data_IF_086230261853
#
_entry.id   IF_086230261853
#
_cell.length_a   1.000
_cell.length_b   1.000
_cell.length_c   1.000
_cell.angle_alpha   90.00
_cell.angle_beta   90.00
_cell.angle_gamma   90.00
#
_symmetry.space_group_name_H-M   'P 1'
#
loop_
_entity.id
_entity.type
_entity.pdbx_description
1 polymer ?
#
# COMPACT_ATOMS: atom_id res chain seq x y z
N UNK A 1 11.44 13.30 17.35
CA UNK A 1 10.74 13.55 16.53
C UNK A 1 9.58 14.69 16.39
N UNK A 2 8.49 14.55 17.69
CA UNK A 2 7.98 16.10 17.79
C UNK A 2 8.71 17.47 18.15
N UNK A 3 9.68 16.95 19.06
CA UNK A 3 10.82 18.16 19.59
C UNK A 3 11.31 18.45 18.08
N UNK A 4 11.79 17.78 17.04
CA UNK A 4 12.16 18.00 15.92
C UNK A 4 11.60 18.84 15.26
N UNK A 5 9.60 18.31 14.70
CA UNK A 5 9.26 19.49 14.17
C UNK A 5 9.13 20.95 14.62
N UNK A 6 8.61 20.96 16.16
CA UNK A 6 8.67 21.91 16.49
C UNK A 6 9.59 22.39 16.66
N UNK A 7 11.06 22.75 16.52
CA UNK A 7 12.43 23.59 16.42
C UNK A 7 12.63 24.40 14.74
N UNK A 8 11.69 23.57 13.62
CA UNK A 8 12.63 23.39 11.98
C UNK A 8 11.21 24.59 11.63
N UNK A 9 10.58 25.01 12.30
CA UNK A 9 9.40 26.29 11.12
C UNK A 9 8.82 24.90 10.01
N UNK A 10 8.64 24.22 10.20
CA UNK A 10 7.80 23.04 9.28
C UNK A 10 6.29 23.44 8.61
N UNK A 11 6.46 23.88 7.14
CA UNK A 11 5.66 24.34 6.49
C UNK A 11 3.94 23.18 6.56
N UNK A 12 3.38 24.00 6.73
CA UNK A 12 2.34 23.29 7.10
C UNK A 12 1.87 22.26 6.18
N UNK A 13 2.16 21.97 4.93
CA UNK A 13 1.97 21.46 3.35
C UNK A 13 2.81 20.00 4.06
N UNK A 14 4.09 19.64 4.17
CA UNK A 14 5.40 18.62 4.85
C UNK A 14 4.80 18.28 5.94
N UNK A 15 3.70 18.98 7.06
CA UNK A 15 3.46 18.22 8.58
C UNK A 15 2.17 17.41 7.83
N UNK A 16 1.58 18.07 7.13
CA UNK A 16 -0.01 17.35 6.49
C UNK A 16 0.49 15.94 5.57
N UNK A 17 1.80 15.85 4.66
CA UNK A 17 1.94 14.92 4.31
C UNK A 17 2.57 13.98 5.07
N UNK A 18 3.29 14.35 5.91
CA UNK A 18 4.10 13.38 6.95
C UNK A 18 3.02 12.62 7.78
N UNK A 19 2.11 13.43 8.46
CA UNK A 19 0.68 12.75 9.17
C UNK A 19 0.27 11.83 7.79
N UNK A 20 -0.08 12.04 6.91
CA UNK A 20 -0.90 11.07 6.19
C UNK A 20 0.54 9.70 5.83
N UNK A 21 1.19 9.59 5.72
CA UNK A 21 2.31 8.65 6.02
C UNK A 21 1.79 7.93 7.32
N UNK A 22 2.51 8.46 8.66
CA UNK A 22 1.82 7.77 9.91
C UNK A 22 0.48 7.42 9.90
N UNK A 23 -0.81 8.13 9.53
CA UNK A 23 -2.02 7.71 9.40
C UNK A 23 -2.19 6.50 8.15
N UNK A 24 -1.37 6.19 6.94
CA UNK A 24 -1.07 5.11 6.12
C UNK A 24 -0.61 3.86 7.02
N UNK A 25 1.05 4.09 7.40
CA UNK A 25 1.62 3.36 8.36
C UNK A 25 0.90 2.09 9.32
N UNK A 26 -0.18 3.69 10.25
CA UNK A 26 -0.76 2.73 11.41
C UNK A 26 -1.91 2.17 11.35
N UNK A 27 -2.83 2.36 10.21
CA UNK A 27 -3.75 2.10 9.61
C UNK A 27 -3.02 0.68 9.11
N UNK A 28 -1.99 0.00 8.26
CA UNK A 28 -1.78 -1.02 7.87
C UNK A 28 -0.98 -1.97 8.98
N UNK A 29 -0.72 -1.65 10.01
CA UNK A 29 -0.07 -2.36 11.02
C UNK A 29 -1.40 -2.46 11.80
N UNK A 30 -2.75 -1.77 11.93
CA UNK A 30 -4.13 -2.34 12.77
C UNK A 30 -4.27 -3.44 11.78
N UNK A 31 -4.25 -3.11 10.14
CA UNK A 31 -4.99 -4.27 9.79
C UNK A 31 -4.08 -5.66 10.18
N UNK A 32 -3.26 -5.25 10.70
CA UNK A 32 -2.19 -6.38 10.68
C UNK A 32 -2.41 -7.64 11.75
N UNK A 33 -2.52 -6.48 12.86
CA UNK A 33 -2.68 -6.92 14.25
C UNK A 33 -4.09 -7.49 14.87
N UNK A 34 -5.37 -6.71 13.59
CA UNK A 34 -6.60 -7.00 13.80
C UNK A 34 -7.35 -8.38 14.16
N UNK A 35 -6.45 -9.57 13.88
CA UNK A 35 -6.63 -10.96 14.19
C UNK A 35 -6.05 -11.03 15.61
N UNK A 36 -5.31 -10.62 15.72
CA UNK A 36 -4.12 -11.22 16.89
C UNK A 36 -5.14 -10.54 18.58
N UNK A 37 -5.28 -9.30 18.29
CA UNK A 37 -6.17 -8.71 19.48
C UNK A 37 -7.66 -9.22 19.47
N UNK A 38 -8.50 -9.30 18.34
CA UNK A 38 -9.46 -10.21 18.66
C UNK A 38 -9.43 -11.30 19.39
N UNK A 39 -8.63 -12.24 19.21
CA UNK A 39 -7.99 -13.74 19.67
C UNK A 39 -7.79 -13.46 20.84
N UNK A 40 -6.96 -12.87 21.12
CA UNK A 40 -6.32 -12.05 22.95
C UNK A 40 -7.98 -11.86 23.63
N UNK A 41 -8.08 -10.50 22.94
CA UNK A 41 -9.36 -10.35 23.68
C UNK A 41 -10.43 -11.50 23.97
N UNK A 42 -10.72 -12.49 22.92
CA UNK A 42 -11.55 -13.62 22.78
C UNK A 42 -11.54 -14.46 23.90
N UNK A 43 -10.49 -15.06 24.49
CA UNK A 43 -10.05 -15.76 25.15
C UNK A 43 -10.61 -15.73 26.66
N UNK A 44 -10.82 -14.32 26.96
CA UNK A 44 -11.81 -14.44 28.40
C UNK A 44 -12.90 -14.82 28.73
N UNK A 45 -13.75 -14.70 27.30
CA UNK A 45 -15.08 -15.66 27.23
C UNK A 45 -14.67 -17.15 27.61
N UNK A 46 -14.00 -17.92 27.05
CA UNK A 46 -13.50 -19.75 27.36
C UNK A 46 -13.43 -19.99 28.48
N UNK A 47 -14.78 -20.15 29.19
CA UNK A 47 -14.37 -20.99 31.03
C UNK A 47 -15.02 -22.17 30.76
N UNK A 48 -14.16 -23.35 30.90
CA UNK A 48 -14.51 -24.48 31.41
C UNK A 48 -14.75 -25.14 32.79
N UNK A 49 -15.81 -25.93 32.57
CA UNK A 49 -16.02 -26.47 34.18
C UNK A 49 -15.03 -27.59 34.15
N UNK A 50 -14.50 -27.60 36.12
CA UNK A 50 -13.32 -28.66 36.09
C UNK A 50 -14.08 -29.61 36.93
N UNK A 51 -13.75 -30.55 37.30
CA UNK A 51 -14.08 -31.98 38.05
C UNK A 51 -14.42 -31.18 39.33
N UNK A 52 -14.12 -30.28 40.28
CA UNK A 52 -13.84 -29.67 41.84
C UNK A 52 -15.48 -28.61 41.42
N UNK A 53 -16.17 -29.01 40.05
CA UNK A 53 -17.15 -27.93 40.06
C UNK A 53 -16.88 -26.71 39.71
N UNK A 54 -15.56 -25.96 39.90
CA UNK A 54 -15.71 -24.62 39.67
C UNK A 54 -15.48 -24.58 38.24
N UNK A 55 -15.69 -23.02 37.47
CA UNK A 55 -15.53 -22.72 36.36
C UNK A 55 -14.29 -21.92 36.27
N UNK A 56 -13.40 -22.33 35.67
CA UNK A 56 -11.94 -21.56 35.40
C UNK A 56 -11.79 -21.23 34.02
N UNK A 57 -11.04 -20.53 33.92
CA UNK A 57 -10.36 -19.51 32.47
C UNK A 57 -9.74 -20.85 31.54
N UNK A 58 -9.82 -20.91 30.29
CA UNK A 58 -9.44 -22.10 29.46
C UNK A 58 -8.10 -21.53 29.17
N UNK A 59 -7.70 -20.83 29.34
CA UNK A 59 -6.29 -20.14 28.99
C UNK A 59 -5.73 -19.49 30.00
N UNK A 60 -6.31 -19.55 31.58
CA UNK A 60 -5.66 -19.60 32.63
C UNK A 60 -6.22 -20.06 33.44
N UNK A 61 -5.98 -21.79 33.87
CA UNK A 61 -6.75 -22.31 34.92
C UNK A 61 -6.46 -21.57 36.50
N UNK A 62 -5.70 -20.57 37.13
CA UNK A 62 -5.76 -19.99 37.87
C UNK A 62 -6.66 -19.11 38.10
N UNK A 63 -7.46 -18.80 37.08
CA UNK A 63 -8.53 -17.38 37.04
C UNK A 63 -10.07 -18.35 37.39
N UNK A 64 -10.86 -18.08 38.74
CA UNK A 64 -11.99 -18.77 38.42
C UNK A 64 -12.91 -18.14 37.44
N UNK A 65 -13.80 -18.17 36.82
CA UNK A 65 -15.11 -17.48 36.67
C UNK A 65 -16.31 -17.32 36.95
N UNK A 66 -17.20 -15.95 36.66
CA UNK A 66 -18.49 -16.09 37.35
C UNK A 66 -17.78 -15.74 38.77
N UNK A 67 -16.94 -15.37 39.65
CA UNK A 67 -17.14 -15.20 40.85
C UNK A 67 -17.02 -13.64 40.90
N UNK A 68 -17.81 -12.82 41.46
CA UNK A 68 -17.96 -11.35 41.78
C UNK A 68 -16.71 -10.78 41.93
N UNK A 69 -15.78 -11.12 43.09
CA UNK A 69 -14.64 -10.43 43.09
C UNK A 69 -13.82 -11.34 42.76
N UNK A 70 -13.70 -11.54 41.88
CA UNK A 70 -12.60 -12.38 41.20
C UNK A 70 -11.84 -11.66 39.93
N UNK A 71 -10.35 -12.08 40.02
CA UNK A 71 -9.38 -11.26 38.59
C UNK A 71 -10.72 -11.34 36.87
N UNK A 72 -11.02 -12.10 36.89
CA UNK A 72 -11.92 -12.67 35.62
C UNK A 72 -13.03 -11.46 35.32
N UNK A 73 -13.75 -11.06 36.39
CA UNK A 73 -14.69 -9.80 36.66
C UNK A 73 -13.77 -8.11 36.04
N UNK A 74 -12.75 -8.23 36.74
CA UNK A 74 -12.47 -7.23 36.31
C UNK A 74 -11.62 -6.97 35.15
N UNK A 75 -11.51 -8.29 34.07
CA UNK A 75 -10.93 -8.25 32.66
C UNK A 75 -12.46 -8.36 32.06
N UNK A 76 -13.10 -8.63 32.05
CA UNK A 76 -14.22 -9.09 31.28
C UNK A 76 -15.10 -7.37 30.39
N UNK A 77 -14.88 -6.45 31.33
CA UNK A 77 -15.32 -5.10 30.77
C UNK A 77 -14.46 -4.81 29.81
N UNK A 78 -12.76 -4.72 30.08
CA UNK A 78 -12.17 -4.45 29.17
C UNK A 78 -12.31 -5.18 28.03
N UNK A 79 -12.08 -6.48 28.12
CA UNK A 79 -12.26 -7.53 26.80
C UNK A 79 -13.28 -7.13 26.10
N UNK A 80 -14.67 -6.48 26.19
CA UNK A 80 -15.81 -6.50 25.87
C UNK A 80 -15.70 -5.09 25.38
N UNK A 81 -14.90 -4.22 25.84
CA UNK A 81 -14.18 -2.69 25.28
C UNK A 81 -13.59 -2.99 23.85
N UNK A 82 -12.19 -3.60 24.14
CA UNK A 82 -11.59 -4.23 23.13
C UNK A 82 -12.57 -4.92 22.13
N UNK A 83 -13.13 -5.77 22.23
CA UNK A 83 -14.08 -6.68 21.00
C UNK A 83 -14.98 -5.56 20.35
N UNK A 84 -15.64 -4.50 20.84
CA UNK A 84 -16.56 -3.38 20.51
C UNK A 84 -15.28 -2.67 19.69
N UNK A 85 -14.65 -2.49 20.39
CA UNK A 85 -13.75 -1.05 19.91
C UNK A 85 -12.76 -1.49 18.07
N UNK A 86 -12.33 -2.99 18.37
CA UNK A 86 -11.67 -2.77 17.53
C UNK A 86 -12.11 -4.15 16.27
N UNK A 87 -13.34 -4.80 16.97
CA UNK A 87 -14.24 -5.97 16.65
C UNK A 87 -14.89 -4.80 15.67
N UNK A 88 -16.39 -4.51 15.79
CA UNK A 88 -17.37 -3.77 15.82
C UNK A 88 -16.68 -2.21 15.00
N UNK A 89 -15.41 -1.48 15.51
CA UNK A 89 -15.36 -1.00 15.23
C UNK A 89 -14.38 -0.25 14.24
N UNK A 90 -14.11 -1.46 13.73
CA UNK A 90 -13.05 -1.27 12.48
C UNK A 90 -13.86 -2.30 11.35
N UNK A 91 -14.68 -2.66 11.27
CA UNK A 91 -15.98 -2.69 10.59
C UNK A 91 -16.53 -1.56 10.20
N UNK A 92 -16.88 -0.89 11.23
CA UNK A 92 -17.50 0.50 11.08
C UNK A 92 -16.73 1.55 10.14
N UNK A 93 -15.47 1.50 11.13
CA UNK A 93 -14.34 2.41 9.95
C UNK A 93 -14.34 1.97 8.49
N UNK A 94 -14.53 0.86 8.13
CA UNK A 94 -14.21 0.25 6.68
C UNK A 94 -16.09 0.96 5.98
N UNK A 95 -17.08 0.92 6.88
CA UNK A 95 -18.05 0.95 6.66
C UNK A 95 -18.22 2.79 5.99
N UNK A 96 -17.51 3.41 7.23
CA UNK A 96 -17.43 5.00 6.67
C UNK A 96 -16.62 5.63 5.89
N UNK A 97 -15.30 4.67 5.70
CA UNK A 97 -14.27 5.27 4.34
C UNK A 97 -14.32 5.01 3.36
N UNK A 98 -15.54 3.92 2.95
CA UNK A 98 -16.31 3.75 2.01
C UNK A 98 -17.18 4.52 1.77
N UNK A 99 -18.31 5.02 2.21
CA UNK A 99 -19.27 5.81 2.29
C UNK A 99 -18.47 7.20 1.76
N UNK A 100 -17.38 7.70 2.72
CA UNK A 100 -17.10 8.75 2.87
C UNK A 100 -15.80 8.59 1.24
N UNK A 101 -15.58 7.99 0.66
CA UNK A 101 -14.92 7.56 -0.90
C UNK A 101 -15.79 7.52 -1.81
N UNK A 102 -16.70 7.09 -1.35
CA UNK A 102 -18.20 6.92 -2.70
C UNK A 102 -18.88 8.36 -2.92
N UNK A 103 -19.01 9.09 -1.36
CA UNK A 103 -19.56 10.64 -1.53
C UNK A 103 -18.54 11.61 -2.10
N UNK A 104 -17.15 11.61 -1.85
CA UNK A 104 -16.43 12.02 -2.59
C UNK A 104 -16.07 12.12 -4.15
N UNK A 105 -16.26 10.85 -4.56
CA UNK A 105 -16.55 10.65 -6.26
C UNK A 105 -17.92 11.19 -6.48
N UNK A 106 -18.88 10.92 -6.18
CA UNK A 106 -19.95 11.09 -6.62
C UNK A 106 -20.02 12.99 -6.54
N UNK A 107 -19.45 13.72 -5.70
CA UNK A 107 -19.27 15.19 -5.76
C UNK A 107 -18.37 15.62 -6.77
N UNK A 108 -17.27 15.22 -7.18
CA UNK A 108 -16.72 15.09 -8.47
C UNK A 108 -17.22 14.86 -9.52
N UNK A 109 -18.51 13.84 -10.09
CA UNK A 109 -19.11 13.43 -11.22
C UNK A 109 -20.21 14.74 -11.39
N UNK A 110 -20.66 15.38 -10.05
CA UNK A 110 -21.63 16.25 -10.27
C UNK A 110 -21.29 17.70 -10.43
N UNK A 111 -20.06 17.98 -9.94
CA UNK A 111 -19.52 19.18 -10.45
C UNK A 111 -19.62 19.11 -11.76
N UNK A 112 -18.60 17.98 -12.14
CA UNK A 112 -18.14 17.95 -13.75
C UNK A 112 -18.71 17.99 -14.69
N UNK A 113 -20.27 17.25 -14.46
CA UNK A 113 -21.48 17.51 -15.16
C UNK A 113 -22.22 19.04 -15.22
N UNK A 114 -21.62 20.00 -13.81
CA UNK A 114 -22.46 21.18 -14.05
C UNK A 114 -21.77 22.00 -14.90
N UNK A 115 -20.50 21.78 -15.07
CA UNK A 115 -19.50 22.35 -15.64
C UNK A 115 -19.58 22.37 -17.18
N UNK A 116 -19.73 20.99 -17.72
CA UNK A 116 -20.15 20.73 -18.94
C UNK A 116 -21.62 21.53 -19.28
N UNK A 117 -22.70 21.51 -18.37
CA UNK A 117 -23.77 22.10 -18.67
C UNK A 117 -23.85 23.38 -18.91
N UNK A 118 -22.87 24.28 -18.19
CA UNK A 118 -22.60 25.76 -18.12
C UNK A 118 -21.65 26.41 -18.84
N UNK A 119 -20.84 25.15 -19.98
CA UNK A 119 -20.41 25.83 -21.09
C UNK A 119 -20.57 25.56 -21.96
N UNK A 120 -22.25 25.63 -22.57
CA UNK A 120 -23.28 25.53 -23.01
C UNK A 120 -23.87 26.91 -23.08
N UNK A 121 -24.01 27.53 -21.74
CA UNK A 121 -24.25 29.32 -21.29
C UNK A 121 -23.09 29.93 -21.55
N UNK A 122 -23.00 30.89 -22.09
CA UNK A 122 -22.18 32.14 -22.17
C UNK A 122 -21.44 32.85 -20.34
N UNK A 123 -22.11 32.22 -19.63
CA UNK A 123 -21.67 32.71 -18.39
C UNK A 123 -20.34 32.73 -17.76
N UNK A 124 -18.74 32.96 -17.85
CA UNK A 124 -17.38 32.35 -17.85
C UNK A 124 -17.45 32.88 -16.23
N UNK A 125 -17.98 33.47 -15.34
CA UNK A 125 -18.16 34.19 -14.35
C UNK A 125 -18.56 32.98 -13.34
N UNK A 126 -19.36 32.06 -13.44
CA UNK A 126 -20.11 30.85 -12.71
C UNK A 126 -19.12 29.18 -13.06
N UNK A 127 -18.45 29.00 -14.30
CA UNK A 127 -17.49 28.78 -14.40
C UNK A 127 -16.63 28.85 -13.90
N UNK A 128 -15.70 29.62 -13.63
CA UNK A 128 -14.66 30.12 -12.49
C UNK A 128 -14.62 29.75 -11.36
N UNK A 129 -16.04 30.08 -10.98
CA UNK A 129 -16.48 29.80 -9.21
C UNK A 129 -16.56 27.96 -9.01
N UNK A 130 -17.33 26.95 -10.17
CA UNK A 130 -17.31 25.72 -10.08
C UNK A 130 -15.95 24.64 -10.47
N UNK A 131 -15.06 25.20 -11.07
CA UNK A 131 -13.07 25.59 -10.93
C UNK A 131 -13.07 25.23 -9.65
N UNK A 132 -13.19 26.42 -9.45
CA UNK A 132 -12.77 26.30 -7.69
C UNK A 132 -12.91 25.42 -6.90
N UNK A 133 -14.37 25.46 -6.78
CA UNK A 133 -14.65 24.16 -6.15
C UNK A 133 -14.55 22.58 -6.72
N UNK A 134 -14.44 22.90 -7.66
CA UNK A 134 -13.79 21.25 -8.29
C UNK A 134 -12.13 20.57 -7.68
N UNK A 135 -11.40 21.85 -7.88
CA UNK A 135 -9.82 21.53 -7.43
C UNK A 135 -9.90 21.24 -5.97
N UNK A 136 -10.58 22.39 -4.97
CA UNK A 136 -10.92 21.87 -3.68
C UNK A 136 -11.66 20.18 -3.49
N UNK A 137 -12.38 19.44 -4.28
CA UNK A 137 -12.84 18.32 -4.17
C UNK A 137 -11.64 17.44 -4.42
N UNK A 138 -10.91 17.46 -6.36
CA UNK A 138 -9.93 16.93 -6.19
C UNK A 138 -8.63 16.76 -4.97
N UNK A 139 -8.51 18.02 -4.67
CA UNK A 139 -7.40 18.34 -3.52
C UNK A 139 -7.75 17.23 -2.41
N UNK A 140 -8.86 16.97 -1.66
CA UNK A 140 -9.81 16.38 -0.86
C UNK A 140 -9.66 14.79 -0.90
N UNK A 141 -9.85 14.64 -2.52
CA UNK A 141 -9.91 13.42 -2.63
C UNK A 141 -8.61 12.62 -2.87
N UNK A 142 -7.48 13.55 -3.15
CA UNK A 142 -6.10 13.45 -3.58
C UNK A 142 -5.95 13.17 -2.03
N UNK A 143 -5.67 13.73 -0.53
CA UNK A 143 -5.43 13.85 0.30
C UNK A 143 -5.93 12.78 1.18
N UNK A 144 -7.58 12.34 0.50
CA UNK A 144 -8.06 10.95 1.03
C UNK A 144 -6.90 9.86 0.43
N UNK A 145 -7.29 9.65 -0.79
CA UNK A 145 -6.31 8.52 -1.12
C UNK A 145 -4.57 8.82 -0.67
N UNK A 146 -3.85 9.36 -0.65
CA UNK A 146 -2.57 9.52 0.27
C UNK A 146 -3.11 8.92 1.60
N UNK A 147 -3.86 9.12 2.91
CA UNK A 147 -4.15 8.53 3.85
C UNK A 147 -4.41 7.13 3.84
N UNK A 148 -5.23 7.01 2.78
CA UNK A 148 -5.52 5.50 2.99
C UNK A 148 -5.35 4.62 2.22
N UNK A 149 -3.78 4.98 1.05
CA UNK A 149 -3.29 4.68 0.29
C UNK A 149 -2.99 2.76 0.72
N UNK A 150 -2.94 2.67 1.59
CA UNK A 150 -2.39 1.24 2.06
C UNK A 150 -3.80 0.39 1.76
N UNK A 151 -5.04 0.31 2.49
CA UNK A 151 -6.35 0.15 2.28
C UNK A 151 -7.08 0.28 0.36
N UNK A 152 -6.94 1.60 0.13
CA UNK A 152 -7.55 1.52 -1.18
C UNK A 152 -6.88 1.60 -2.60
N UNK A 153 -5.82 1.35 -2.46
CA UNK A 153 -4.92 0.95 -3.71
C UNK A 153 -4.37 -0.40 -3.67
N UNK A 154 -5.16 -1.13 -3.02
CA UNK A 154 -5.07 -2.44 -3.70
C UNK A 154 -6.13 -3.11 -4.35
N UNK A 155 -7.53 -2.83 -4.19
CA UNK A 155 -8.82 -3.00 -5.06
C UNK A 155 -8.69 -2.15 -5.86
N UNK A 156 -9.72 -2.46 -6.93
CA UNK A 156 -10.22 -1.80 -8.14
C UNK A 156 -11.30 -0.79 -7.53
N UNK A 157 -11.65 0.29 -8.01
CA UNK A 157 -12.16 1.70 -7.74
C UNK A 157 -13.49 1.12 -7.61
N UNK A 158 -14.40 0.02 -8.11
CA UNK A 158 -15.89 -0.88 -8.25
C UNK A 158 -15.67 -1.84 -7.14
N UNK A 159 -14.88 -2.32 -6.55
CA UNK A 159 -14.73 -3.49 -5.86
C UNK A 159 -14.12 -2.85 -4.01
N UNK A 160 -13.97 -1.65 -3.84
CA UNK A 160 -13.48 -0.97 -2.92
C UNK A 160 -13.81 -1.61 -1.63
N UNK A 161 -15.37 -1.85 -1.18
CA UNK A 161 -15.67 -2.60 -0.29
C UNK A 161 -15.31 -3.90 -0.16
N UNK A 162 -14.71 -4.28 -1.11
CA UNK A 162 -14.03 -5.83 -0.71
C UNK A 162 -13.56 -6.48 0.59
N UNK A 163 -12.56 -4.86 1.47
CA UNK A 163 -12.09 -5.14 2.46
C UNK A 163 -12.84 -5.26 3.60
N UNK A 164 -13.77 -5.11 3.70
CA UNK A 164 -14.96 -4.99 4.49
C UNK A 164 -15.35 -6.39 4.15
N UNK A 165 -15.75 -7.25 3.12
CA UNK A 165 -15.68 -8.45 3.01
C UNK A 165 -15.05 -9.35 3.61
N UNK A 166 -13.44 -9.07 3.68
CA UNK A 166 -12.01 -9.82 4.00
C UNK A 166 -12.26 -9.57 5.43
N UNK A 167 -12.53 -8.21 6.05
CA UNK A 167 -13.02 -8.03 7.51
C UNK A 167 -13.56 -8.79 8.20
N UNK A 168 -15.13 -9.05 7.58
CA UNK A 168 -16.46 -9.18 8.06
C UNK A 168 -15.85 -10.87 8.09
N UNK A 169 -15.22 -11.79 7.42
CA UNK A 169 -15.01 -12.99 7.33
C UNK A 169 -14.17 -13.22 8.19
N UNK A 170 -13.05 -12.19 8.34
CA UNK A 170 -12.20 -12.85 9.79
C UNK A 170 -12.93 -12.42 10.97
N UNK A 171 -13.68 -11.50 11.18
CA UNK A 171 -14.60 -11.13 12.55
C UNK A 171 -15.33 -12.52 12.71
N UNK A 172 -16.25 -13.07 11.53
CA UNK A 172 -16.94 -14.34 11.78
C UNK A 172 -16.56 -15.44 11.93
N UNK A 173 -14.87 -16.03 12.12
CA UNK A 173 -14.50 -16.92 11.77
C UNK A 173 -13.97 -16.85 13.81
N UNK A 174 -13.55 -15.42 13.84
CA UNK A 174 -13.07 -14.95 15.53
C UNK A 174 -14.07 -15.71 16.32
N UNK A 175 -15.31 -14.76 16.06
CA UNK A 175 -16.71 -15.06 16.51
C UNK A 175 -17.20 -17.03 16.87
N UNK A 176 -16.94 -17.62 15.63
CA UNK A 176 -17.18 -18.50 15.85
C UNK A 176 -16.13 -19.24 16.69
N UNK A 177 -15.11 -19.09 16.65
CA UNK A 177 -14.14 -19.96 17.52
C UNK A 177 -13.81 -19.65 18.66
N UNK A 178 -14.90 -18.88 19.17
CA UNK A 178 -15.15 -17.98 20.39
C UNK A 178 -16.40 -18.78 21.22
N UNK A 179 -17.48 -18.89 20.50
CA UNK A 179 -18.65 -18.77 20.88
C UNK A 179 -19.02 -20.83 20.83
N UNK A 180 -18.60 -21.10 19.83
CA UNK A 180 -19.27 -22.52 19.06
C UNK A 180 -18.03 -23.80 19.69
N UNK A 181 -18.06 -24.84 19.85
CA UNK A 181 -17.83 -25.93 19.95
C UNK A 181 -17.00 -26.44 18.58
N UNK A 182 -15.76 -26.65 18.41
CA UNK A 182 -14.59 -26.46 17.64
C UNK A 182 -15.10 -27.50 16.94
N UNK A 183 -15.96 -28.92 16.83
CA UNK A 183 -16.90 -29.22 15.33
C UNK A 183 -17.54 -28.35 14.74
N UNK A 184 -18.54 -27.69 15.66
CA UNK A 184 -19.40 -26.51 14.57
C UNK A 184 -18.42 -25.51 13.94
N UNK A 185 -17.58 -24.91 14.69
CA UNK A 185 -16.04 -24.04 14.22
C UNK A 185 -15.86 -24.58 12.82
N UNK A 186 -15.71 -26.17 12.98
CA UNK A 186 -15.07 -26.38 11.50
C UNK A 186 -16.10 -26.55 10.06
N UNK A 187 -17.22 -26.86 10.30
CA UNK A 187 -18.47 -27.06 9.43
C UNK A 187 -18.69 -25.44 9.66
N UNK A 188 -19.08 -24.58 10.22
CA UNK A 188 -19.31 -22.81 10.08
C UNK A 188 -18.12 -22.37 9.31
N UNK A 189 -16.96 -22.69 10.11
CA UNK A 189 -15.86 -21.61 8.98
C UNK A 189 -16.02 -22.35 7.50
N UNK A 190 -15.47 -23.77 7.26
CA UNK A 190 -15.79 -24.33 6.15
C UNK A 190 -16.79 -23.42 5.30
N UNK A 191 -18.19 -23.47 5.72
CA UNK A 191 -19.06 -22.81 4.76
C UNK A 191 -18.82 -21.60 4.79
N UNK A 192 -18.33 -20.63 5.04
CA UNK A 192 -17.49 -18.92 5.67
C UNK A 192 -16.60 -18.86 4.06
N UNK A 193 -15.75 -20.08 4.36
CA UNK A 193 -14.44 -19.75 3.75
C UNK A 193 -14.44 -20.80 2.08
N UNK A 194 -15.96 -21.21 2.56
CA UNK A 194 -16.56 -21.48 0.75
C UNK A 194 -17.13 -20.27 -0.14
N UNK A 195 -17.83 -19.83 0.64
CA UNK A 195 -18.97 -18.62 0.11
C UNK A 195 -17.82 -18.04 -0.10
N UNK A 196 -16.99 -17.29 0.69
CA UNK A 196 -15.62 -16.03 0.04
C UNK A 196 -14.77 -17.10 -0.78
N UNK A 197 -14.80 -17.77 -1.08
CA UNK A 197 -14.10 -18.50 -2.75
C UNK A 197 -14.77 -18.32 -3.85
N UNK A 198 -16.45 -18.74 -3.63
CA UNK A 198 -17.10 -18.04 -4.13
C UNK A 198 -17.17 -16.97 -4.98
N UNK A 199 -17.55 -15.71 -3.98
CA UNK A 199 -17.54 -14.31 -3.80
C UNK A 199 -16.22 -13.86 -4.78
N UNK A 200 -15.02 -14.50 -4.61
CA UNK A 200 -13.52 -14.13 -5.01
C UNK A 200 -13.47 -14.36 -6.03
N UNK A 201 -14.37 -15.52 -6.58
CA UNK A 201 -13.72 -16.20 -8.18
C UNK A 201 -14.91 -14.79 -8.92
N UNK A 202 -15.64 -14.89 -8.69
CA UNK A 202 -16.91 -13.86 -9.27
C UNK A 202 -16.58 -12.50 -9.13
N UNK A 203 -15.47 -12.35 -8.43
CA UNK A 203 -15.26 -10.47 -8.39
C UNK A 203 -14.05 -10.38 -8.72
N UNK A 204 -13.29 -10.79 -8.80
CA UNK A 204 -11.96 -10.51 -8.90
C UNK A 204 -11.17 -9.21 -8.60
N UNK A 205 -11.51 -8.87 -7.30
CA UNK A 205 -11.42 -7.56 -7.17
C UNK A 205 -10.06 -6.66 -6.39
N UNK A 206 -9.22 -7.53 -6.84
CA UNK A 206 -7.51 -6.77 -6.62
C UNK A 206 -7.53 -6.36 -8.00
N UNK A 207 -6.27 -4.95 -8.01
CA UNK A 207 -6.14 -4.51 -9.18
C UNK A 207 -5.27 -5.09 -9.81
N UNK A 208 -4.19 -5.92 -9.19
CA UNK A 208 -2.96 -6.73 -9.65
C UNK A 208 -3.64 -8.24 -10.03
N UNK A 209 -3.40 -8.69 -10.78
CA UNK A 209 -3.83 -10.43 -11.36
C UNK A 209 -3.10 -11.27 -10.27
N UNK A 210 -1.79 -10.98 -10.06
CA UNK A 210 -1.23 -11.72 -9.28
C UNK A 210 -1.65 -11.58 -7.36
N UNK A 211 -2.02 -10.91 -7.10
CA UNK A 211 -3.34 -10.83 -5.51
C UNK A 211 -4.50 -11.41 -5.81
N UNK A 212 -5.18 -11.50 -6.83
CA UNK A 212 -6.19 -12.33 -7.33
C UNK A 212 -6.12 -13.49 -7.55
N UNK A 213 -4.66 -14.47 -7.94
CA UNK A 213 -4.13 -15.68 -7.65
C UNK A 213 -3.91 -16.27 -6.51
N UNK A 214 -3.21 -15.41 -5.84
CA UNK A 214 -2.70 -15.47 -4.22
C UNK A 214 -3.78 -15.90 -3.57
N UNK A 215 -4.99 -14.64 -3.11
CA UNK A 215 -6.04 -15.14 -2.38
C UNK A 215 -6.89 -15.94 -2.91
N UNK A 216 -6.93 -16.54 -4.44
CA UNK A 216 -8.12 -17.72 -5.06
C UNK A 216 -6.91 -19.01 -4.38
N UNK A 217 -5.71 -19.09 -4.52
CA UNK A 217 -4.56 -20.23 -4.00
C UNK A 217 -5.27 -20.55 -2.28
N UNK A 218 -4.58 -19.64 -1.81
CA UNK A 218 -4.95 -19.10 0.11
C UNK A 218 -6.43 -19.94 0.21
N UNK A 219 -7.39 -19.56 -0.09
CA UNK A 219 -8.38 -19.48 -0.07
C UNK A 219 -8.80 -20.97 -0.39
N UNK A 220 -8.53 -21.73 -1.47
CA UNK A 220 -8.34 -23.13 -2.06
C UNK A 220 -7.87 -23.79 -0.58
N UNK A 221 -6.68 -23.50 -0.13
CA UNK A 221 -6.03 -24.32 0.67
C UNK A 221 -6.71 -23.97 2.04
N UNK A 222 -7.48 -23.06 2.32
CA UNK A 222 -8.05 -23.61 3.82
C UNK A 222 -9.22 -23.94 3.61
N UNK A 223 -10.21 -24.08 2.45
CA UNK A 223 -11.17 -24.62 2.64
C UNK A 223 -10.77 -26.27 2.33
N UNK A 224 -10.08 -26.56 1.73
CA UNK A 224 -9.28 -28.05 1.93
C UNK A 224 -8.48 -28.13 3.08
N UNK A 225 -7.88 -27.16 3.97
CA UNK A 225 -7.18 -27.62 5.03
C UNK A 225 -8.82 -28.02 5.98
N UNK A 226 -9.50 -27.31 6.31
CA UNK A 226 -11.13 -27.46 7.12
C UNK A 226 -11.73 -28.54 6.61
N UNK A 227 -11.69 -28.90 5.36
CA UNK A 227 -12.11 -30.13 5.11
C UNK A 227 -11.56 -31.18 5.56
N UNK A 228 -10.70 -31.76 5.38
CA UNK A 228 -9.40 -32.51 6.21
C UNK A 228 -9.64 -32.65 7.74
N UNK A 229 -9.61 -31.25 8.18
CA UNK A 229 -10.07 -31.39 9.44
C UNK A 229 -11.19 -31.41 10.12
N UNK A 230 -12.22 -31.60 8.97
CA UNK A 230 -13.67 -32.38 9.32
C UNK A 230 -13.56 -34.12 9.52
N UNK A 231 -12.58 -34.43 8.09
CA UNK A 231 -12.53 -35.59 8.52
C UNK A 231 -12.68 -36.27 9.65
N UNK A 232 -11.20 -35.99 10.09
CA UNK A 232 -10.82 -36.44 11.30
C UNK A 232 -11.52 -36.37 12.52
N UNK A 233 -13.42 -35.71 12.59
CA UNK A 233 -14.11 -35.75 13.39
C UNK A 233 -14.76 -36.98 12.82
N UNK A 234 -14.53 -37.82 11.79
CA UNK A 234 -15.22 -39.23 11.74
C UNK A 234 -14.51 -40.17 12.94
N UNK A 235 -15.26 -40.34 13.68
CA UNK A 235 -14.48 -41.77 14.93
C UNK A 235 -14.11 -43.09 13.97
N UNK A 236 -15.11 -43.37 13.23
CA UNK A 236 -15.38 -44.81 12.79
C UNK A 236 -14.99 -44.58 11.10
N UNK A 237 -13.44 -44.74 10.62
CA UNK A 237 -12.96 -45.29 9.34
C UNK A 237 -13.17 -46.73 9.27
N UNK A 238 -13.29 -47.23 7.72
CA UNK A 238 -13.58 -48.75 7.75
C UNK A 238 -12.31 -49.33 7.43
N UNK A 239 -11.09 -48.84 7.96
CA UNK A 239 -9.80 -48.97 8.22
C UNK A 239 -8.98 -48.12 8.22
N UNK A 240 -8.16 -48.84 9.29
CA UNK A 240 -7.03 -48.22 9.30
C UNK A 240 -5.71 -47.33 8.53
N UNK A 241 -5.71 -48.20 7.67
CA UNK A 241 -5.11 -47.47 6.63
C UNK A 241 -5.57 -46.24 6.04
N UNK A 242 -7.19 -45.66 5.90
CA UNK A 242 -7.72 -44.47 4.95
C UNK A 242 -7.23 -43.42 6.12
N UNK A 243 -7.34 -43.56 7.44
CA UNK A 243 -7.22 -42.49 8.34
C UNK A 243 -5.38 -42.02 8.55
N UNK A 244 -4.98 -43.03 8.33
CA UNK A 244 -3.29 -42.79 7.74
C UNK A 244 -2.95 -42.05 6.67
N UNK A 245 -3.68 -42.55 5.50
CA UNK A 245 -3.95 -41.60 4.36
C UNK A 245 -4.63 -40.15 3.92
N UNK A 246 -5.65 -39.93 4.72
CA UNK A 246 -6.48 -39.47 5.17
C UNK A 246 -5.15 -37.96 6.03
N UNK A 247 -4.38 -38.12 6.72
CA UNK A 247 -3.73 -37.58 7.78
C UNK A 247 -1.98 -37.29 6.80
N UNK A 248 -2.02 -37.90 5.99
CA UNK A 248 -0.80 -37.80 5.18
C UNK A 248 -0.84 -36.44 3.92
N UNK A 249 -2.52 -36.79 3.80
CA UNK A 249 -2.94 -36.04 2.14
C UNK A 249 -3.06 -34.40 2.80
N UNK A 250 -3.77 -34.25 4.47
CA UNK A 250 -4.14 -33.17 5.23
C UNK A 250 -2.67 -32.96 5.11
N UNK A 251 -1.87 -33.14 5.70
CA UNK A 251 -0.61 -32.42 5.94
C UNK A 251 0.33 -32.00 5.06
N UNK A 252 0.20 -33.18 3.97
CA UNK A 252 0.89 -32.29 2.40
C UNK A 252 -0.11 -31.27 1.59
N UNK A 253 -1.30 -31.20 1.89
CA UNK A 253 -1.95 -30.04 1.37
C UNK A 253 -1.64 -28.44 2.39
N UNK A 254 -1.36 -28.51 3.47
CA UNK A 254 -0.48 -27.83 4.68
C UNK A 254 0.77 -27.53 3.95
N UNK A 255 1.40 -28.13 4.29
CA UNK A 255 3.16 -28.57 3.63
C UNK A 255 2.96 -27.56 2.14
N UNK A 256 2.50 -27.69 1.41
CA UNK A 256 2.71 -27.86 -0.04
C UNK A 256 1.84 -26.03 -0.01
N UNK A 257 0.64 -25.68 0.27
CA UNK A 257 0.27 -24.53 0.57
C UNK A 257 0.79 -23.70 0.84
N UNK A 258 1.31 -23.53 2.21
CA UNK A 258 2.42 -22.95 3.26
C UNK A 258 3.81 -22.34 2.55
N UNK A 259 3.85 -23.49 1.54
CA UNK A 259 5.87 -23.17 0.42
C UNK A 259 4.93 -22.44 -0.54
N UNK A 260 4.05 -22.82 -1.45
CA UNK A 260 3.39 -22.26 -2.21
C UNK A 260 3.11 -20.65 -2.12
N UNK A 261 2.53 -20.25 -1.16
CA UNK A 261 2.39 -19.10 -0.67
C UNK A 261 3.47 -18.08 -0.21
N UNK A 262 4.52 -18.98 0.62
CA UNK A 262 5.88 -18.03 0.92
C UNK A 262 6.75 -17.89 -0.42
N UNK A 263 6.49 -19.09 -1.52
CA UNK A 263 7.68 -18.52 -2.50
C UNK A 263 6.82 -17.82 -3.47
N UNK A 264 5.11 -17.41 -3.62
CA UNK A 264 4.60 -16.58 -4.29
C UNK A 264 4.71 -15.08 -3.68
N UNK A 265 5.13 -15.22 -2.45
CA UNK A 265 4.87 -13.85 -1.44
C UNK A 265 6.83 -13.28 -1.85
N UNK A 266 7.66 -14.44 -1.91
CA UNK A 266 9.06 -14.01 -1.96
C UNK A 266 9.45 -13.29 -3.44
N UNK A 267 8.60 -14.31 -4.54
CA UNK A 267 8.44 -13.95 -6.12
C UNK A 267 7.54 -12.43 -5.96
N UNK A 268 7.12 -11.85 -5.42
CA UNK A 268 6.36 -10.76 -5.10
C UNK A 268 7.08 -9.75 -4.99
N UNK A 269 7.42 -10.08 -3.87
CA UNK A 269 8.89 -9.22 -3.17
C UNK A 269 9.48 -8.65 -4.07
N UNK A 270 10.67 -9.77 -4.81
CA UNK A 270 11.66 -9.86 -5.85
C UNK A 270 11.03 -9.04 -7.15
N UNK A 271 9.62 -9.13 -7.69
CA UNK A 271 8.98 -7.99 -8.97
C UNK A 271 8.75 -6.74 -8.47
N UNK A 272 8.71 -6.49 -7.07
CA UNK A 272 8.18 -5.65 -7.02
C UNK A 272 9.27 -4.32 -6.57
N UNK A 273 10.60 -5.09 -5.77
CA UNK A 273 11.78 -4.65 -5.83
C UNK A 273 12.37 -3.94 -7.39
N UNK A 274 12.31 -5.55 -8.50
CA UNK A 274 13.02 -4.88 -9.63
C UNK A 274 11.93 -4.09 -10.17
N UNK A 275 11.04 -3.63 -10.26
CA UNK A 275 10.17 -2.72 -10.80
C UNK A 275 10.76 -1.47 -10.02
N UNK A 276 10.72 -1.23 -8.87
CA UNK A 276 11.30 -0.24 -8.05
C UNK A 276 12.41 0.48 -8.87
N UNK A 277 13.61 -0.43 -8.74
CA UNK A 277 15.14 -0.71 -9.17
C UNK A 277 15.16 -0.04 -11.18
N UNK A 278 14.01 -0.12 -11.80
CA UNK A 278 13.44 0.14 -12.95
C UNK A 278 13.56 1.48 -13.22
N UNK A 279 12.34 1.68 -12.40
CA UNK A 279 11.98 3.06 -12.48
C UNK A 279 12.80 4.21 -11.71
N UNK A 280 13.46 3.90 -10.73
CA UNK A 280 14.80 4.42 -10.26
C UNK A 280 15.71 4.96 -11.68
N UNK A 281 15.85 3.85 -12.13
CA UNK A 281 17.07 3.75 -13.08
C UNK A 281 16.47 4.91 -14.15
N UNK A 282 15.06 5.15 -14.48
CA UNK A 282 14.65 5.81 -15.74
C UNK A 282 14.45 7.26 -15.43
N UNK A 283 14.06 7.14 -13.73
CA UNK A 283 14.14 8.67 -13.13
C UNK A 283 15.56 9.59 -13.04
N UNK A 284 16.70 8.76 -12.92
CA UNK A 284 18.11 8.95 -13.29
C UNK A 284 18.83 9.10 -14.71
N UNK A 285 18.10 8.73 -15.63
CA UNK A 285 17.88 8.90 -17.41
C UNK A 285 17.75 9.90 -17.17
N UNK A 286 15.90 10.66 -16.77
CA UNK A 286 14.98 11.51 -17.39
C UNK A 286 16.39 13.10 -16.67
N UNK A 287 16.37 12.67 -15.63
CA UNK A 287 17.36 13.70 -14.88
C UNK A 287 18.74 14.36 -15.40
N UNK A 288 19.33 13.41 -15.66
CA UNK A 288 20.47 13.18 -16.56
C UNK A 288 20.71 13.97 -17.98
N UNK A 289 19.04 13.66 -19.04
CA UNK A 289 18.98 14.60 -19.94
C UNK A 289 18.38 15.96 -19.34
N UNK A 290 17.88 16.01 -18.63
CA UNK A 290 17.40 17.28 -18.36
C UNK A 290 18.51 18.73 -17.42
N UNK A 291 19.73 17.88 -16.97
CA UNK A 291 20.76 18.50 -16.49
C UNK A 291 21.77 18.84 -17.48
N UNK A 292 22.05 17.56 -18.51
CA UNK A 292 23.20 17.43 -19.37
C UNK A 292 23.87 16.43 -18.48
N UNK A 293 25.20 16.05 -18.75
CA UNK A 293 26.41 15.48 -18.42
C UNK A 293 27.07 16.74 -17.05
N UNK A 294 26.10 17.41 -16.32
CA UNK A 294 26.30 17.66 -15.18
C UNK A 294 27.16 16.94 -13.77
N UNK A 295 28.34 16.88 -14.00
CA UNK A 295 28.87 15.89 -13.22
C UNK A 295 28.37 15.03 -12.46
N UNK A 296 28.24 13.35 -12.62
CA UNK A 296 27.33 12.40 -11.74
C UNK A 296 27.15 12.93 -10.03
N UNK A 297 28.51 13.47 -9.46
CA UNK A 297 28.14 13.77 -7.94
C UNK A 297 27.21 15.05 -7.79
N UNK A 298 27.39 15.78 -8.42
CA UNK A 298 26.60 17.18 -8.37
C UNK A 298 24.84 16.75 -8.83
N UNK A 299 25.04 16.03 -9.98
CA UNK A 299 23.57 15.35 -9.94
C UNK A 299 22.65 14.32 -8.71
N UNK A 300 23.98 13.65 -8.27
CA UNK A 300 23.70 12.50 -6.87
C UNK A 300 23.08 13.69 -5.87
N UNK A 301 24.25 14.34 -5.52
CA UNK A 301 23.93 15.21 -4.23
C UNK A 301 22.56 15.79 -4.42
N UNK A 302 22.12 16.40 -5.72
CA UNK A 302 20.59 17.34 -6.37
C UNK A 302 19.66 16.15 -6.13
N UNK A 303 19.68 15.13 -6.26
CA UNK A 303 18.74 14.11 -6.61
C UNK A 303 18.42 13.63 -4.77
N UNK A 304 19.49 13.67 -3.74
CA UNK A 304 19.52 13.13 -2.55
C UNK A 304 18.50 14.35 -1.87
N UNK A 305 18.93 15.65 -2.36
CA UNK A 305 17.80 16.94 -2.02
C UNK A 305 16.47 16.85 -2.16
N UNK A 306 16.40 16.27 -3.52
CA UNK A 306 15.13 16.21 -3.71
C UNK A 306 14.48 14.93 -3.79
N UNK A 307 15.28 13.48 -3.05
CA UNK A 307 14.30 12.26 -2.85
C UNK A 307 15.59 11.47 -1.53
N UNK A 308 15.21 12.53 -0.55
CA UNK A 308 16.04 11.70 0.59
C UNK A 308 15.24 10.40 1.07
N UNK A 309 16.54 9.26 0.86
CA UNK A 309 16.30 8.42 1.22
C UNK A 309 15.81 8.25 2.64
N UNK A 310 14.50 7.21 2.89
CA UNK A 310 13.79 7.10 3.88
C UNK A 310 14.83 6.61 5.14
N UNK A 311 16.15 6.28 4.69
CA UNK A 311 17.20 6.30 5.87
C UNK A 311 18.02 6.84 5.47
N UNK A 312 18.67 7.51 5.01
CA UNK A 312 19.54 8.25 4.48
C UNK A 312 19.95 9.69 5.86
N UNK A 313 18.71 9.69 6.07
CA UNK A 313 18.89 10.94 7.69
C UNK A 313 19.47 9.91 8.80
N UNK A 314 19.28 8.54 9.10
CA UNK A 314 19.80 7.85 10.16
C UNK A 314 21.24 8.45 10.87
N UNK A 315 21.92 8.50 9.68
CA UNK A 315 23.64 8.27 9.69
C UNK A 315 24.37 9.41 9.72
N UNK A 316 23.70 10.35 9.88
CA UNK A 316 24.35 11.70 9.42
C UNK A 316 24.43 12.56 10.83
N UNK A 317 23.46 12.43 11.91
CA UNK A 317 23.69 12.80 13.33
C UNK A 317 24.84 12.48 14.33
N UNK A 318 25.59 12.16 13.42
CA UNK A 318 27.11 11.53 14.79
C UNK A 318 28.01 11.96 13.85
N UNK A 319 28.38 12.51 13.21
CA UNK A 319 29.66 13.63 12.52
C UNK A 319 29.27 14.53 12.09
N UNK A 320 30.12 15.39 13.65
CA UNK A 320 30.92 16.44 13.11
C UNK A 320 29.97 18.28 12.88
N UNK A 321 29.65 18.37 14.10
CA UNK A 321 29.38 20.18 13.91
C UNK A 321 30.28 21.22 15.02
N UNK A 322 31.50 21.25 14.69
CA UNK A 322 32.42 22.07 15.14
C UNK A 322 32.40 23.43 14.38
N UNK A 323 31.77 23.90 15.11
CA UNK A 323 30.85 25.81 14.78
C UNK A 323 32.43 26.95 14.67
N UNK A 324 33.31 26.67 13.78
CA UNK A 324 33.58 28.02 13.20
C UNK A 324 32.60 29.06 13.25
N UNK A 325 32.77 30.25 14.57
CA UNK A 325 32.22 31.35 14.36
C UNK A 325 33.14 32.15 13.60
N UNK A 326 32.21 32.48 12.24
CA UNK A 326 32.83 33.15 11.54
C UNK A 326 32.01 34.72 11.55
N UNK A 327 32.95 35.55 12.52
CA UNK A 327 32.41 36.94 12.91
C UNK A 327 31.72 37.84 11.56
N UNK A 328 30.31 38.19 10.82
CA UNK A 328 30.22 38.72 10.42
C UNK A 328 30.68 40.04 10.66
N UNK A 329 31.25 40.87 9.79
CA UNK A 329 31.47 42.13 10.19
C UNK A 329 31.07 43.54 9.26
N UNK A 330 29.70 43.34 9.41
CA UNK A 330 28.76 44.47 8.22
C UNK A 330 27.65 44.58 9.12
N UNK A 331 27.70 45.00 10.68
CA UNK A 331 26.27 45.83 10.96
C UNK A 331 26.96 47.46 12.01
N UNK A 332 27.58 48.24 11.02
CA UNK A 332 27.34 49.63 11.33
C UNK A 332 26.28 49.98 11.20
N UNK A 333 26.28 50.78 11.76
CA UNK A 333 24.55 51.40 11.61
C UNK A 333 25.06 53.02 10.55
N UNK A 334 23.90 52.76 10.09
CA UNK A 334 23.36 54.00 9.54
C UNK A 334 21.75 54.72 9.09
N UNK A 335 21.20 55.42 10.22
CA UNK A 335 19.92 56.11 10.07
C UNK A 335 20.53 57.35 8.95
N UNK A 336 19.19 57.53 7.85
CA UNK A 336 19.04 58.11 7.06
C UNK A 336 17.98 58.41 6.16
N UNK A 337 17.33 59.12 6.23
CA UNK A 337 15.73 59.15 5.80
C UNK A 337 16.41 60.07 3.97
N UNK A 338 15.79 58.85 3.23
CA UNK A 338 15.92 60.01 1.89
C UNK A 338 14.29 59.11 1.25
N UNK A 339 13.92 59.85 0.44
CA UNK A 339 12.44 59.35 -0.52
C UNK A 339 13.04 59.11 -1.88
N UNK A 340 13.61 57.91 -2.51
CA UNK A 340 14.05 57.87 -3.59
C UNK A 340 13.10 56.73 -4.85
N UNK A 341 12.88 57.75 -5.58
CA UNK A 341 11.89 57.50 -7.25
C UNK A 341 13.08 55.47 -7.56
N UNK A 342 11.95 54.71 -7.40
CA UNK A 342 12.33 53.52 -8.38
C UNK A 342 12.77 53.41 -9.84
N UNK A 343 13.76 53.60 -10.00
CA UNK A 343 14.67 54.00 -11.04
C UNK A 343 14.87 51.95 -11.51
N UNK A 344 13.93 51.53 -12.38
CA UNK A 344 14.24 50.39 -13.18
C UNK A 344 15.60 50.34 -13.92
N UNK A 345 16.89 49.69 -13.40
CA UNK A 345 17.77 49.15 -14.24
C UNK A 345 17.41 47.76 -15.22
N UNK A 346 17.53 47.63 -16.33
CA UNK A 346 17.40 46.79 -17.24
C UNK A 346 19.09 46.57 -16.83
N UNK A 347 18.71 45.22 -16.86
CA UNK A 347 20.04 44.18 -16.85
C UNK A 347 20.67 44.09 -18.29
N UNK A 348 21.74 44.34 -18.45
CA UNK A 348 22.37 44.18 -19.69
C UNK A 348 22.91 43.01 -20.08
N UNK A 349 22.77 41.81 -19.69
CA UNK A 349 22.94 40.09 -20.28
C UNK A 349 22.01 40.07 -20.70
N UNK A 350 20.67 41.08 -20.91
CA UNK A 350 19.28 40.13 -22.16
C UNK A 350 19.89 40.49 -23.68
N UNK A 351 20.05 41.47 -23.48
CA UNK A 351 20.75 42.28 -25.26
C UNK A 351 21.48 41.37 -26.34
N UNK A 352 22.88 40.89 -25.42
CA UNK A 352 23.69 40.03 -26.09
C UNK A 352 23.11 38.62 -27.22
N UNK A 353 22.24 38.10 -26.51
CA UNK A 353 22.05 36.73 -26.56
C UNK A 353 20.90 36.55 -27.93
N UNK A 354 20.48 37.92 -28.71
CA UNK A 354 19.29 37.11 -29.64
C UNK A 354 19.60 37.75 -30.41
N UNK A 355 21.40 38.03 -31.60
CA UNK A 355 21.45 37.89 -32.31
C UNK A 355 21.42 36.76 -33.37
N UNK A 356 22.29 35.76 -33.31
CA UNK A 356 21.72 34.64 -34.09
C UNK A 356 21.87 33.04 -33.23
N UNK A 357 19.96 32.87 -34.16
CA UNK A 357 19.47 31.71 -33.59
C UNK A 357 18.68 31.71 -34.66
N UNK A 358 18.97 30.84 -35.64
CA UNK A 358 18.33 30.57 -37.10
C UNK A 358 17.09 29.10 -36.51
N UNK A 359 16.43 29.41 -35.83
CA UNK A 359 15.73 27.85 -35.25
C UNK A 359 13.98 28.68 -34.65
N UNK A 360 13.61 29.73 -35.82
CA UNK A 360 12.10 29.45 -35.81
C UNK A 360 11.50 29.30 -36.82
N UNK A 361 11.20 27.87 -37.00
CA UNK A 361 9.82 27.47 -38.02
C UNK A 361 8.81 26.80 -36.65
N UNK A 362 8.32 27.50 -36.10
CA UNK A 362 7.01 26.51 -35.19
C UNK A 362 5.85 26.87 -35.39
N UNK A 363 5.32 25.81 -35.90
CA UNK A 363 3.68 26.09 -36.16
C UNK A 363 2.88 26.24 -34.92
N UNK A 364 2.18 27.89 -35.56
CA UNK A 364 1.25 28.28 -34.63
C UNK A 364 0.20 27.50 -33.76
N UNK A 365 -0.05 26.20 -33.38
CA UNK A 365 -0.57 25.36 -32.66
C UNK A 365 -0.36 24.42 -31.82
N UNK A 366 1.03 24.63 -30.79
CA UNK A 366 0.63 23.59 -29.92
C UNK A 366 0.88 24.06 -28.47
N UNK A 367 -0.19 24.30 -27.48
CA UNK A 367 -0.26 24.28 -26.49
C UNK A 367 0.97 23.25 -25.64
N UNK A 368 1.94 24.52 -24.77
CA UNK A 368 2.46 24.13 -23.65
C UNK A 368 2.14 24.05 -22.69
N UNK A 369 1.61 22.39 -22.31
CA UNK A 369 1.16 21.97 -21.28
C UNK A 369 2.22 21.77 -20.35
N UNK A 370 2.60 22.86 -19.80
CA UNK A 370 3.55 22.61 -18.29
C UNK A 370 2.56 21.81 -17.48
N UNK A 371 3.39 20.74 -17.32
CA UNK A 371 2.85 19.77 -16.23
C UNK A 371 3.85 19.67 -15.08
N UNK A 372 3.20 19.98 -13.81
CA UNK A 372 4.31 20.55 -12.79
C UNK A 372 4.74 18.68 -12.42
N UNK A 373 5.95 19.17 -12.48
CA UNK A 373 6.97 17.41 -12.29
C UNK A 373 7.08 16.95 -10.81
N UNK A 374 5.73 17.26 -9.74
CA UNK A 374 5.52 17.10 -8.49
C UNK A 374 4.17 16.14 -8.17
N UNK A 375 3.63 16.19 -9.72
CA UNK A 375 2.31 15.23 -9.38
C UNK A 375 2.27 14.85 -11.02
N UNK A 376 3.43 13.98 -11.40
CA UNK A 376 3.34 12.54 -12.41
C UNK A 376 2.70 11.71 -10.74
N UNK A 377 1.85 11.80 -10.46
CA UNK A 377 0.95 10.74 -10.10
C UNK A 377 1.06 9.65 -11.37
N UNK A 378 2.58 8.47 -11.59
CA UNK A 378 2.17 7.48 -12.57
C UNK A 378 0.77 7.19 -12.30
N UNK A 379 -0.67 8.03 -13.06
CA UNK A 379 -1.26 7.05 -14.17
C UNK A 379 -0.56 6.04 -14.95
N UNK A 380 -0.25 5.37 -14.17
CA UNK A 380 -0.57 3.55 -15.19
C UNK A 380 -1.58 3.70 -16.06
N UNK A 381 -1.58 4.26 -17.32
CA UNK A 381 -2.08 5.00 -17.98
C UNK A 381 -3.02 3.60 -18.21
N UNK A 382 -4.12 4.63 -17.46
CA UNK A 382 -5.26 2.91 -17.14
C UNK A 382 -5.91 2.22 -18.50
N UNK A 383 -5.55 1.15 -19.15
CA UNK A 383 -5.31 0.27 -20.20
C UNK A 383 -6.46 -0.29 -18.82
N UNK A 384 -7.43 0.21 -17.92
CA UNK A 384 -8.15 -0.29 -17.02
C UNK A 384 -9.30 -0.72 -17.90
N UNK A 385 -9.52 0.04 -19.15
CA UNK A 385 -10.62 -0.08 -20.27
C UNK A 385 -10.09 -1.48 -20.88
N UNK A 386 -9.38 -1.91 -21.02
CA UNK A 386 -8.69 -3.30 -21.91
C UNK A 386 -8.98 -4.43 -21.04
N UNK A 387 -8.88 -4.07 -19.44
CA UNK A 387 -8.60 -5.29 -18.69
C UNK A 387 -9.48 -5.32 -17.32
N UNK A 388 -10.74 -4.98 -17.87
CA UNK A 388 -12.18 -4.74 -17.22
C UNK A 388 -12.88 -6.18 -16.52
N UNK A 389 -12.68 -7.28 -18.30
CA UNK A 389 -13.71 -8.31 -18.12
C UNK A 389 -12.94 -9.71 -18.24
N UNK A 390 -11.70 -9.47 -18.17
CA UNK A 390 -10.69 -10.60 -18.29
C UNK A 390 -11.37 -12.03 -17.21
N UNK A 391 -11.81 -13.02 -17.32
CA UNK A 391 -11.51 -14.09 -16.52
C UNK A 391 -10.84 -14.92 -15.82
N UNK A 392 -10.97 -15.46 -14.87
CA UNK A 392 -9.69 -16.16 -13.98
C UNK A 392 -9.12 -16.95 -14.73
N UNK A 393 -9.62 -17.99 -15.52
CA UNK A 393 -8.80 -18.86 -16.78
C UNK A 393 -8.20 -18.05 -16.98
N UNK A 394 -8.07 -16.86 -17.97
CA UNK A 394 -7.52 -15.97 -18.85
C UNK A 394 -6.15 -15.56 -17.69
N UNK A 395 -6.64 -15.59 -16.84
CA UNK A 395 -5.38 -14.94 -15.52
C UNK A 395 -4.57 -16.01 -15.29
N UNK A 396 -4.99 -17.10 -14.61
CA UNK A 396 -4.51 -18.71 -14.75
C UNK A 396 -3.71 -18.58 -15.79
N UNK A 397 -4.08 -18.90 -17.11
CA UNK A 397 -3.17 -19.08 -18.67
C UNK A 397 -2.17 -17.58 -18.64
N UNK A 398 -2.32 -17.04 -18.06
CA UNK A 398 -1.49 -15.98 -18.38
C UNK A 398 -0.09 -15.76 -17.44
N UNK A 399 -0.29 -16.35 -16.66
CA UNK A 399 0.70 -16.31 -15.10
C UNK A 399 1.08 -17.36 -15.14
N UNK A 400 0.64 -18.47 -15.76
CA UNK A 400 1.54 -20.14 -16.19
C UNK A 400 1.38 -20.33 -17.58
N UNK A 401 1.47 -19.21 -18.30
CA UNK A 401 2.11 -19.53 -19.46
C UNK A 401 3.73 -19.53 -19.66
N UNK A 402 3.53 -20.88 -19.88
CA UNK A 402 4.83 -20.88 -19.35
C UNK A 402 6.08 -21.04 -20.53
N UNK A 403 5.45 -20.14 -21.87
CA UNK A 403 6.00 -19.42 -23.05
C UNK A 403 6.74 -18.01 -22.54
N UNK A 404 6.10 -17.23 -21.25
CA UNK A 404 6.87 -15.92 -20.66
C UNK A 404 7.94 -16.55 -19.94
N UNK A 405 7.95 -17.76 -18.58
CA UNK A 405 9.27 -18.52 -18.02
C UNK A 405 9.57 -18.98 -18.57
N UNK A 406 9.92 -19.30 -19.84
CA UNK A 406 10.86 -19.84 -21.06
C UNK A 406 11.56 -18.55 -21.46
N UNK A 407 10.39 -17.36 -22.15
CA UNK A 407 11.25 -16.22 -22.67
C UNK A 407 12.01 -15.90 -21.76
N UNK A 408 11.99 -15.54 -19.90
CA UNK A 408 12.33 -14.73 -19.58
C UNK A 408 13.60 -16.13 -18.90
N UNK A 409 13.70 -17.21 -18.82
CA UNK A 409 14.73 -17.97 -18.63
C UNK A 409 16.17 -18.14 -19.96
N UNK A 410 15.33 -17.99 -21.25
CA UNK A 410 15.95 -17.91 -22.14
C UNK A 410 16.54 -16.65 -22.44
N UNK A 411 16.01 -15.31 -22.27
CA UNK A 411 16.70 -13.86 -22.11
C UNK A 411 17.76 -13.84 -20.83
N UNK A 412 17.83 -14.74 -19.34
CA UNK A 412 18.49 -15.01 -18.53
C UNK A 412 19.68 -15.60 -18.71
N UNK A 413 19.05 -16.67 -19.80
CA UNK A 413 20.57 -17.97 -20.16
C UNK A 413 21.35 -17.02 -21.29
N UNK A 414 20.94 -16.13 -22.09
CA UNK A 414 21.51 -15.31 -23.26
C UNK A 414 22.22 -14.18 -22.50
N UNK A 415 21.93 -13.57 -21.39
CA UNK A 415 22.07 -12.47 -20.66
C UNK A 415 23.42 -13.20 -19.70
N UNK A 416 23.31 -14.13 -19.40
CA UNK A 416 24.27 -15.14 -18.68
C UNK A 416 26.20 -15.38 -19.71
N UNK A 417 25.47 -15.84 -20.77
CA UNK A 417 26.45 -16.11 -21.65
C UNK A 417 27.29 -14.92 -21.97
N UNK A 418 26.62 -13.57 -22.09
CA UNK A 418 27.31 -12.18 -22.47
C UNK A 418 28.19 -12.07 -21.36
N UNK A 419 27.74 -12.59 -19.91
CA UNK A 419 28.69 -12.20 -18.94
C UNK A 419 30.21 -12.95 -18.82
N UNK A 420 29.43 -14.26 -19.29
CA UNK A 420 30.94 -15.34 -19.76
C UNK A 420 31.97 -15.05 -20.38
N UNK A 421 31.41 -14.85 -21.43
CA UNK A 421 31.96 -13.90 -22.57
C UNK A 421 32.84 -13.03 -22.28
N UNK A 422 32.72 -12.08 -21.66
CA UNK A 422 33.10 -10.55 -21.15
C UNK A 422 34.21 -11.61 -20.03
N UNK A 423 33.98 -12.55 -19.10
CA UNK A 423 34.73 -12.92 -18.39
C UNK A 423 35.80 -13.58 -19.10
N UNK A 424 35.77 -14.12 -19.61
CA UNK A 424 36.77 -14.92 -20.79
C UNK A 424 37.59 -13.67 -21.54
N UNK A 425 37.12 -13.09 -22.06
CA UNK A 425 38.04 -11.62 -22.39
C UNK A 425 39.01 -11.20 -21.42
N UNK A 426 38.51 -10.98 -20.42
CA UNK A 426 39.18 -10.14 -19.12
C UNK A 426 40.46 -10.93 -18.87
N UNK A 427 40.36 -12.68 -18.64
CA UNK A 427 41.11 -13.92 -18.14
C UNK A 427 42.26 -13.58 -19.44
N UNK A 428 41.53 -13.59 -20.95
CA UNK A 428 42.65 -13.80 -21.96
C UNK A 428 43.67 -11.99 -21.65
N UNK A 429 43.36 -11.16 -21.12
CA UNK A 429 44.13 -9.86 -20.89
C UNK A 429 45.00 -9.99 -19.88
N UNK A 430 44.48 -10.45 -18.61
CA UNK A 430 45.38 -10.60 -17.62
C UNK A 430 46.38 -11.61 -17.48
N UNK A 431 46.57 -12.10 -18.70
CA UNK A 431 47.68 -13.61 -18.81
C UNK A 431 48.70 -12.79 -19.68
N UNK A 432 48.91 -11.86 -20.17
CA UNK A 432 49.91 -10.77 -20.84
C UNK A 432 50.57 -9.90 -19.98
#
# INVERSE_FOLDING_TARGET
MLIWMLKEGVSKEQTKNFLNKIINAFTALISFLYLFIIQQASQIFVCTNQADQSWTLNASPDITCFVSDGQWSQMLPLSIIIYLVFGLGYVLLFVVLFLRSRYLLNQDAKIRSQIQKLESTEDGAEILILEGKLENVRLSIKNFKMQFKFLLTRFKTKYIYWELIITARKLGIAVLNTFLPSVLVLVFGLVIMFLSLLLHIHTVPFRKKFHNLMEYIVLICIVLTLFFGLLFFVDQFPAEGFKTFCTFLAISVLVVGTVAVVCMSVIDFFIRRRKENQLEKSRREEIRAKFGDLKDKELEAEYRKFFPSMFDNIDKSQEEEEWLVEVNPLFEAQDEEDEDEWVLTVNPLSESALKDNDYMDLDEEKEIKFTPPFYSSEVESDNEAENADQTLNQIISDVFSVKRAHKNIKAAKSSGKKILELLRSYAKTVVI
#
